data_IF_442448536160
#
_entry.id   IF_442448536160
#
_cell.length_a   1.000
_cell.length_b   1.000
_cell.length_c   1.000
_cell.angle_alpha   90.00
_cell.angle_beta   90.00
_cell.angle_gamma   90.00
#
_symmetry.space_group_name_H-M   'P 1'
#
loop_
_entity.id
_entity.type
_entity.pdbx_description
1 polymer ?
#
# COMPACT_ATOMS: atom_id res chain seq x y z
N UNK A 1 9.04 -22.19 48.61
CA UNK A 1 8.45 -22.51 47.03
C UNK A 1 7.26 -21.28 46.72
N UNK A 2 6.35 -21.63 47.79
CA UNK A 2 4.99 -21.04 47.85
C UNK A 2 4.91 -19.42 48.17
N UNK A 3 5.71 -18.83 48.74
CA UNK A 3 5.91 -17.27 48.72
C UNK A 3 6.69 -16.56 48.24
N UNK A 4 7.52 -17.37 46.73
CA UNK A 4 7.92 -16.78 45.91
C UNK A 4 7.12 -16.76 44.94
N UNK A 5 6.07 -18.23 44.69
CA UNK A 5 5.25 -17.42 43.80
C UNK A 5 4.39 -16.85 43.75
N UNK A 6 4.37 -16.38 45.10
CA UNK A 6 2.76 -15.56 45.39
C UNK A 6 3.67 -14.20 45.36
N UNK A 7 4.51 -13.54 45.53
CA UNK A 7 5.64 -12.50 45.35
C UNK A 7 6.00 -12.39 43.75
N UNK A 8 5.98 -13.53 43.05
CA UNK A 8 6.38 -13.56 41.46
C UNK A 8 4.76 -13.01 40.84
N UNK A 9 3.60 -13.30 41.31
CA UNK A 9 2.26 -13.86 40.47
C UNK A 9 1.49 -11.92 41.29
N UNK A 10 2.09 -11.29 42.01
CA UNK A 10 1.93 -9.49 42.88
C UNK A 10 2.80 -9.11 41.63
N UNK A 11 3.54 -9.26 41.06
CA UNK A 11 4.31 -8.45 40.66
C UNK A 11 4.12 -8.31 39.19
N UNK A 12 3.57 -9.90 38.31
CA UNK A 12 3.02 -9.82 37.26
C UNK A 12 1.60 -9.30 37.51
N UNK A 13 0.76 -8.83 38.22
CA UNK A 13 -0.23 -8.14 38.46
C UNK A 13 -0.19 -6.82 38.65
N UNK A 14 0.71 -5.96 39.39
CA UNK A 14 1.24 -4.79 39.00
C UNK A 14 2.09 -4.53 37.94
N UNK A 15 3.15 -5.60 37.10
CA UNK A 15 3.42 -4.97 35.63
C UNK A 15 2.14 -5.35 34.65
N UNK A 16 1.40 -5.77 34.76
CA UNK A 16 -0.02 -6.05 34.31
C UNK A 16 -1.42 -4.61 34.32
N UNK A 17 -1.01 -4.09 36.01
CA UNK A 17 -1.70 -2.71 36.17
C UNK A 17 -1.10 -1.42 35.97
N UNK A 18 0.05 -1.26 35.26
CA UNK A 18 0.41 0.39 35.20
C UNK A 18 -0.24 0.42 34.27
N UNK A 19 -1.10 1.26 34.55
CA UNK A 19 -2.09 2.15 34.21
C UNK A 19 -1.70 2.72 32.51
N UNK A 20 -2.34 2.68 31.35
CA UNK A 20 -2.16 3.51 30.29
C UNK A 20 -2.27 4.89 31.01
N UNK A 21 -2.98 5.28 32.39
CA UNK A 21 -2.60 6.63 32.93
C UNK A 21 -1.18 7.05 32.89
N UNK A 22 -0.56 6.37 33.73
CA UNK A 22 1.19 6.53 33.77
C UNK A 22 1.48 7.75 32.59
N UNK A 23 1.36 7.23 31.55
CA UNK A 23 1.53 8.47 30.55
C UNK A 23 0.76 9.42 30.61
N UNK A 24 -0.12 9.92 30.68
CA UNK A 24 -1.04 10.86 31.01
C UNK A 24 -0.77 11.70 31.93
N UNK A 25 -0.01 11.47 32.93
CA UNK A 25 0.61 12.27 34.13
C UNK A 25 1.53 13.51 33.90
N UNK A 26 2.24 13.55 32.65
CA UNK A 26 3.13 14.20 32.46
C UNK A 26 2.95 14.98 31.05
N UNK A 27 2.35 15.70 30.89
CA UNK A 27 1.69 16.81 29.67
C UNK A 27 1.38 15.56 28.66
N UNK A 28 0.31 15.44 28.22
CA UNK A 28 -0.38 14.45 27.65
C UNK A 28 0.69 14.62 25.43
N UNK A 29 1.49 13.56 25.39
CA UNK A 29 2.49 14.10 24.47
C UNK A 29 1.55 13.24 23.26
N UNK A 30 1.39 13.72 21.92
CA UNK A 30 0.53 13.45 20.64
C UNK A 30 1.14 11.79 20.43
N UNK A 31 1.27 11.40 21.06
CA UNK A 31 1.16 9.49 21.13
C UNK A 31 0.09 8.39 21.11
N UNK A 32 -0.30 8.01 20.54
CA UNK A 32 -1.27 6.60 20.90
C UNK A 32 -0.70 5.23 20.38
N UNK A 33 -0.90 4.39 21.50
CA UNK A 33 -1.15 2.57 20.96
C UNK A 33 -1.43 2.64 19.60
N UNK A 34 -0.57 1.62 18.91
CA UNK A 34 -0.87 1.31 17.26
C UNK A 34 -2.70 1.07 17.34
N UNK A 35 -2.97 0.30 17.96
CA UNK A 35 -4.34 -0.24 18.20
C UNK A 35 -5.41 0.91 18.32
N UNK A 36 -5.09 1.96 18.71
CA UNK A 36 -5.93 3.12 18.93
C UNK A 36 -5.70 4.29 17.84
N UNK A 37 -5.10 4.06 17.10
CA UNK A 37 -4.40 4.59 15.45
C UNK A 37 -5.56 4.80 14.44
N UNK A 38 -6.63 4.01 14.81
CA UNK A 38 -7.81 4.04 13.45
C UNK A 38 -8.90 5.19 14.03
N UNK A 39 -8.57 5.95 15.41
CA UNK A 39 -9.44 6.59 15.77
C UNK A 39 -9.33 7.91 15.44
N UNK A 40 -8.05 8.05 15.08
CA UNK A 40 -7.10 9.26 14.79
C UNK A 40 -6.91 9.50 12.95
N UNK A 41 -6.74 8.35 12.92
CA UNK A 41 -6.01 8.88 11.09
C UNK A 41 -7.50 8.58 10.27
N UNK A 42 -7.60 9.88 9.69
CA UNK A 42 -8.99 10.38 8.58
C UNK A 42 -8.20 9.95 7.36
N UNK A 43 -9.18 8.80 6.61
CA UNK A 43 -9.18 8.30 5.32
C UNK A 43 -8.83 9.61 4.65
N UNK A 44 -8.29 9.70 3.45
CA UNK A 44 -7.99 10.45 2.22
C UNK A 44 -7.49 12.27 2.90
N UNK A 45 -6.79 12.27 4.00
CA UNK A 45 -6.22 13.81 5.13
C UNK A 45 -5.31 12.95 5.54
N UNK A 46 -5.56 11.48 6.38
CA UNK A 46 -3.69 11.72 7.36
C UNK A 46 -2.60 11.18 6.03
N UNK A 47 -1.33 11.38 6.70
CA UNK A 47 -0.30 11.02 6.42
C UNK A 47 0.69 10.78 7.01
N UNK A 48 0.65 9.45 6.74
CA UNK A 48 1.47 8.25 7.92
C UNK A 48 3.53 8.47 7.26
N UNK A 49 4.06 8.92 8.04
CA UNK A 49 5.42 8.17 7.49
C UNK A 49 5.52 6.79 8.15
N UNK A 50 6.20 5.93 7.09
CA UNK A 50 6.61 4.81 7.07
C UNK A 50 7.38 4.48 6.27
N UNK A 51 8.52 3.36 6.60
CA UNK A 51 9.74 3.00 5.81
C UNK A 51 10.40 3.86 4.74
N UNK A 52 10.84 5.12 5.48
CA UNK A 52 11.30 6.44 4.44
C UNK A 52 10.27 6.97 3.67
N UNK A 53 9.35 6.76 3.77
CA UNK A 53 8.53 7.18 2.97
C UNK A 53 6.95 8.01 3.31
N UNK A 54 6.41 8.86 2.50
CA UNK A 54 5.15 9.65 3.47
C UNK A 54 4.24 8.52 2.22
N UNK A 55 2.79 8.27 2.96
CA UNK A 55 1.74 7.52 2.69
C UNK A 55 0.38 8.50 3.39
N UNK A 56 -0.17 8.22 2.02
CA UNK A 56 -1.82 9.08 2.59
C UNK A 56 -2.56 7.42 2.76
N UNK A 57 -3.04 8.12 3.87
CA UNK A 57 -4.38 6.52 4.59
C UNK A 57 -5.06 6.98 3.55
N UNK A 58 -5.86 5.78 2.78
CA UNK A 58 -7.07 5.75 1.96
C UNK A 58 -8.21 4.58 2.49
N UNK A 59 -8.13 4.02 3.22
CA UNK A 59 -8.50 3.26 3.74
C UNK A 59 -8.48 2.47 5.09
N UNK A 60 -9.39 2.23 5.83
CA UNK A 60 -9.67 1.21 7.20
C UNK A 60 -10.65 0.24 7.25
N UNK A 61 -10.00 -0.68 7.76
CA UNK A 61 -11.07 -1.74 7.95
C UNK A 61 -10.16 -2.59 9.38
N UNK A 62 -11.25 -3.71 9.77
CA UNK A 62 -11.09 -4.44 10.79
C UNK A 62 -10.92 -6.03 10.15
N UNK A 63 -9.74 -6.55 10.66
CA UNK A 63 -9.58 -7.79 10.22
C UNK A 63 -10.57 -8.99 11.34
N UNK A 64 -11.93 -9.38 10.00
CA UNK A 64 -13.11 -10.30 11.11
C UNK A 64 -12.08 -11.90 11.78
N UNK A 65 -11.13 -12.07 11.70
CA UNK A 65 -10.35 -13.56 11.93
C UNK A 65 -9.90 -13.29 13.46
N UNK A 66 -9.06 -11.88 13.75
CA UNK A 66 -8.19 -11.42 14.48
C UNK A 66 -8.82 -10.33 15.41
N UNK A 67 -9.81 -9.54 15.01
CA UNK A 67 -10.09 -8.32 15.36
C UNK A 67 -8.71 -7.28 15.02
N UNK A 68 -7.74 -7.37 14.23
CA UNK A 68 -6.67 -6.27 14.20
C UNK A 68 -7.36 -5.21 13.26
N UNK A 69 -6.51 -4.33 13.85
CA UNK A 69 -6.71 -2.56 12.70
C UNK A 69 -6.18 -2.67 12.07
N UNK A 70 -6.19 -2.57 10.36
CA UNK A 70 -5.78 -2.30 9.57
C UNK A 70 -5.91 -1.59 8.57
N UNK A 71 -5.05 -0.53 7.89
CA UNK A 71 -5.18 0.52 7.26
C UNK A 71 -4.30 0.10 6.05
N UNK A 72 -4.70 1.11 4.61
CA UNK A 72 -4.64 0.98 3.82
C UNK A 72 -3.82 2.42 3.55
N UNK A 73 -2.64 2.02 2.75
CA UNK A 73 -1.94 2.88 2.27
C UNK A 73 -1.72 3.69 0.99
N UNK A 74 -1.54 4.31 0.73
CA UNK A 74 -0.79 4.69 -1.07
C UNK A 74 0.75 6.11 -0.81
N UNK A 75 1.16 5.44 -1.82
CA UNK A 75 2.47 6.50 -1.69
C UNK A 75 2.38 8.06 -1.78
N UNK A 76 2.79 8.72 -1.06
CA UNK A 76 2.57 10.29 -1.56
C UNK A 76 3.45 11.21 -2.82
N UNK A 77 4.55 10.54 -2.49
CA UNK A 77 5.35 10.94 -3.55
C UNK A 77 5.92 10.21 -4.80
N UNK A 78 6.33 10.72 -5.75
CA UNK A 78 7.15 10.07 -6.70
C UNK A 78 8.85 9.98 -6.53
N UNK A 79 8.98 9.46 -5.60
CA UNK A 79 10.16 8.28 -5.10
C UNK A 79 10.83 7.32 -5.07
N UNK A 80 9.81 6.67 -6.09
CA UNK A 80 9.76 5.11 -6.27
C UNK A 80 10.17 4.85 -7.76
N UNK A 81 10.66 5.98 -8.54
CA UNK A 81 11.17 6.00 -9.52
C UNK A 81 10.05 5.35 -10.97
N UNK A 82 10.15 5.42 -11.86
CA UNK A 82 9.19 5.18 -13.47
C UNK A 82 10.07 3.67 -13.82
N UNK A 83 9.25 3.21 -14.35
CA UNK A 83 9.16 1.78 -14.48
C UNK A 83 8.46 1.63 -16.21
N UNK A 84 8.87 0.60 -17.00
CA UNK A 84 7.92 0.51 -18.20
C UNK A 84 6.88 -0.41 -17.64
N UNK A 85 5.65 -0.88 -17.50
CA UNK A 85 4.83 -1.78 -17.13
C UNK A 85 5.29 -3.12 -17.64
N UNK A 86 5.85 -3.49 -18.73
CA UNK A 86 6.73 -4.87 -19.40
C UNK A 86 7.61 -4.28 -20.01
N UNK A 87 8.90 -4.54 -19.67
CA UNK A 87 9.92 -4.94 -20.38
C UNK A 87 10.01 -5.85 -21.45
N UNK A 88 10.68 -6.22 -22.46
CA UNK A 88 10.66 -7.86 -23.02
C UNK A 88 9.54 -8.28 -23.64
N UNK A 89 8.55 -7.25 -23.86
CA UNK A 89 6.86 -7.86 -24.54
C UNK A 89 7.60 -8.06 -26.28
N UNK A 90 7.95 -9.44 -26.39
CA UNK A 90 8.15 -9.38 -28.08
C UNK A 90 7.35 -9.78 -29.01
N UNK A 91 6.35 -8.77 -28.39
CA UNK A 91 5.27 -8.78 -29.32
C UNK A 91 5.13 -7.75 -30.46
N UNK A 92 5.75 -7.46 -31.84
CA UNK A 92 6.01 -6.48 -32.59
C UNK A 92 4.85 -6.05 -32.61
N UNK A 93 4.84 -4.34 -31.77
CA UNK A 93 3.24 -3.28 -32.00
C UNK A 93 2.27 -3.75 -33.11
N UNK A 94 2.92 -4.10 -34.52
CA UNK A 94 1.54 -4.38 -35.21
C UNK A 94 0.87 -5.84 -35.10
N UNK A 95 1.39 -6.55 -34.08
CA UNK A 95 0.78 -8.28 -33.93
C UNK A 95 -0.20 -7.88 -32.67
N UNK A 96 0.19 -6.94 -31.45
CA UNK A 96 -0.26 -6.44 -30.28
C UNK A 96 -1.52 -5.62 -30.87
N UNK A 97 -2.19 -5.33 -31.68
CA UNK A 97 -3.39 -4.33 -32.25
C UNK A 97 -4.17 -5.05 -32.48
N UNK A 98 -4.54 -6.65 -32.47
CA UNK A 98 -5.89 -7.75 -32.63
C UNK A 98 -6.27 -7.94 -31.46
N UNK A 99 -7.06 -7.70 -30.60
CA UNK A 99 -7.73 -8.45 -29.43
C UNK A 99 -8.31 -9.47 -30.81
N UNK A 100 -8.53 -10.59 -30.16
CA UNK A 100 -9.54 -11.27 -30.73
C UNK A 100 -10.91 -11.74 -29.60
N UNK A 101 -12.00 -11.41 -30.48
CA UNK A 101 -13.08 -11.37 -28.92
C UNK A 101 -12.95 -13.13 -28.53
N UNK A 102 -12.68 -13.99 -29.49
CA UNK A 102 -12.37 -15.64 -28.63
C UNK A 102 -11.16 -15.49 -28.04
N UNK A 103 -10.27 -15.35 -28.07
CA UNK A 103 -8.73 -15.91 -27.84
C UNK A 103 -7.97 -15.12 -27.53
N UNK A 104 -8.21 -13.38 -26.97
CA UNK A 104 -7.27 -12.73 -26.77
C UNK A 104 -5.83 -12.20 -27.12
N UNK A 105 -5.23 -12.51 -26.90
CA UNK A 105 -3.68 -11.79 -27.77
C UNK A 105 -3.29 -12.91 -28.69
N UNK A 106 -2.77 -12.12 -29.97
CA UNK A 106 -1.78 -13.26 -30.88
C UNK A 106 -0.27 -12.94 -30.30
N UNK A 107 -0.24 -14.04 -30.29
CA UNK A 107 1.37 -14.16 -30.06
C UNK A 107 1.27 -14.88 -32.00
N UNK A 108 2.29 -14.59 -32.24
CA UNK A 108 3.13 -14.76 -33.91
C UNK A 108 2.65 -16.40 -34.41
N UNK A 109 1.91 -17.09 -33.54
CA UNK A 109 1.84 -18.54 -33.93
C UNK A 109 0.59 -18.75 -32.73
N UNK A 110 -0.59 -18.88 -33.91
CA UNK A 110 -2.09 -18.80 -33.26
C UNK A 110 -2.25 -19.81 -32.77
N UNK A 111 -1.10 -21.35 -33.04
CA UNK A 111 -1.87 -22.72 -32.86
C UNK A 111 -1.32 -23.18 -31.89
N UNK A 112 -0.87 -22.36 -30.56
CA UNK A 112 0.05 -22.86 -29.34
C UNK A 112 -0.26 -21.24 -28.30
N UNK A 113 -1.68 -21.87 -27.71
CA UNK A 113 -2.51 -20.84 -27.04
C UNK A 113 -1.53 -21.06 -25.53
N UNK A 114 -1.16 -21.69 -25.25
CA UNK A 114 0.33 -21.98 -24.05
C UNK A 114 0.92 -21.44 -23.58
N UNK A 115 1.34 -20.70 -24.95
CA UNK A 115 2.45 -19.48 -24.79
C UNK A 115 2.11 -17.76 -24.51
N UNK A 116 0.38 -17.59 -25.13
CA UNK A 116 0.08 -16.33 -24.94
C UNK A 116 0.83 -15.91 -24.02
N UNK A 117 1.35 -15.16 -23.44
CA UNK A 117 1.56 -14.08 -22.64
C UNK A 117 0.97 -12.87 -23.24
N UNK A 118 -0.21 -12.24 -21.92
CA UNK A 118 -0.78 -11.07 -22.52
C UNK A 118 0.26 -10.13 -21.92
N UNK A 119 0.83 -9.19 -22.69
CA UNK A 119 1.92 -7.91 -22.42
C UNK A 119 1.33 -7.27 -20.93
N UNK A 120 0.49 -7.02 -21.20
CA UNK A 120 -0.53 -5.94 -20.11
C UNK A 120 -0.97 -6.85 -18.65
N UNK A 121 -0.49 -8.08 -18.45
CA UNK A 121 -1.17 -8.91 -17.41
C UNK A 121 -0.11 -8.37 -16.35
N UNK A 122 -0.81 -7.78 -15.01
CA UNK A 122 0.27 -7.57 -13.99
C UNK A 122 1.08 -8.63 -13.31
N UNK A 123 0.70 -10.07 -13.63
CA UNK A 123 1.73 -11.00 -12.62
C UNK A 123 2.92 -11.08 -14.00
N UNK A 124 3.67 -10.97 -13.04
CA UNK A 124 4.57 -11.36 -13.83
C UNK A 124 5.57 -9.99 -14.59
N UNK A 125 4.75 -8.79 -14.45
CA UNK A 125 4.90 -7.73 -14.82
C UNK A 125 6.34 -7.27 -14.46
N UNK A 126 7.07 -5.77 -15.07
CA UNK A 126 7.81 -5.07 -14.25
C UNK A 126 7.55 -4.41 -13.74
N UNK A 127 6.43 -3.82 -13.74
CA UNK A 127 5.92 -2.99 -12.03
C UNK A 127 5.38 -3.94 -11.35
N UNK A 128 5.14 -5.07 -11.73
CA UNK A 128 5.27 -6.39 -10.12
C UNK A 128 6.07 -6.86 -9.68
N UNK A 129 7.09 -6.82 -10.40
CA UNK A 129 8.45 -7.33 -9.78
C UNK A 129 9.41 -5.99 -9.08
N UNK A 130 8.84 -4.80 -9.78
CA UNK A 130 9.29 -3.42 -8.92
C UNK A 130 8.80 -3.64 -7.67
N UNK A 131 7.44 -4.05 -7.33
CA UNK A 131 6.47 -3.69 -6.51
C UNK A 131 7.23 -4.81 -5.06
N UNK A 132 8.02 -6.30 -5.57
CA UNK A 132 8.25 -6.98 -4.66
C UNK A 132 9.84 -6.31 -4.30
N UNK A 133 10.56 -5.76 -5.35
CA UNK A 133 11.84 -5.50 -5.16
C UNK A 133 11.57 -4.04 -3.65
N UNK A 134 10.66 -3.33 -3.94
CA UNK A 134 10.65 -2.50 -3.22
C UNK A 134 10.34 -2.90 -2.05
N UNK A 135 9.43 -3.87 -2.00
CA UNK A 135 8.52 -4.36 -0.51
C UNK A 135 9.90 -5.18 0.04
N UNK A 136 11.01 -5.79 -0.32
CA UNK A 136 12.05 -6.61 -0.11
C UNK A 136 13.21 -5.51 0.60
N UNK A 137 13.40 -4.07 -0.28
CA UNK A 137 14.24 -3.10 0.49
C UNK A 137 13.47 -2.88 1.53
N UNK A 138 12.38 -2.68 1.60
CA UNK A 138 11.48 -2.09 3.45
C UNK A 138 12.72 -3.53 4.50
N UNK A 139 12.99 -2.08 5.75
CA UNK A 139 13.78 -2.86 6.86
C UNK A 139 13.06 -4.11 7.48
N UNK A 140 13.64 -5.23 7.46
CA UNK A 140 12.71 -6.38 7.67
C UNK A 140 11.76 -6.22 9.23
N UNK A 141 11.66 -5.15 10.42
CA UNK A 141 11.24 -5.10 11.48
C UNK A 141 9.68 -4.33 10.94
N UNK A 142 10.08 -3.72 9.98
CA UNK A 142 8.87 -2.69 9.14
C UNK A 142 8.05 -3.56 8.06
N UNK A 143 8.78 -4.64 7.68
CA UNK A 143 8.48 -5.27 6.78
C UNK A 143 6.90 -6.40 7.55
N UNK A 144 7.46 -6.61 8.94
CA UNK A 144 6.55 -6.89 9.84
C UNK A 144 5.22 -6.99 9.97
N UNK A 145 5.42 -5.55 10.18
CA UNK A 145 3.73 -5.19 10.35
C UNK A 145 2.70 -4.71 8.83
N UNK A 146 3.82 -4.84 7.62
CA UNK A 146 2.93 -5.09 6.32
C UNK A 146 2.13 -6.34 6.03
N UNK A 147 0.89 -6.40 5.91
CA UNK A 147 -0.23 -7.48 5.85
C UNK A 147 0.02 -7.91 4.40
N UNK A 148 0.41 -8.65 3.77
CA UNK A 148 0.52 -9.48 2.33
C UNK A 148 -1.35 -9.52 2.22
N UNK A 149 -1.23 -9.28 0.65
CA UNK A 149 -2.45 -9.33 -0.07
C UNK A 149 -2.35 -9.76 -0.91
N UNK A 150 -3.70 -11.02 -1.21
CA UNK A 150 -3.64 -11.76 -2.70
C UNK A 150 -4.77 -10.60 -3.56
N UNK A 151 -3.76 -10.33 -4.75
CA UNK A 151 -4.25 -9.35 -5.76
C UNK A 151 -4.92 -10.13 -6.96
N UNK A 152 -6.02 -9.66 -7.21
CA UNK A 152 -6.59 -10.54 -8.63
C UNK A 152 -6.58 -9.48 -9.59
N UNK A 153 -6.22 -9.78 -10.61
CA UNK A 153 -6.37 -9.24 -12.06
C UNK A 153 -7.18 -9.03 -12.62
N UNK A 154 -7.64 -7.86 -13.28
CA UNK A 154 -8.98 -8.00 -14.25
C UNK A 154 -9.42 -8.84 -14.95
N UNK A 155 -8.73 -9.03 -16.06
CA UNK A 155 -9.10 -9.48 -17.34
C UNK A 155 -8.95 -10.84 -17.42
N UNK A 156 -7.86 -12.05 -16.67
CA UNK A 156 -7.36 -12.85 -16.44
C UNK A 156 -7.75 -13.63 -15.70
N UNK A 157 -8.46 -12.71 -14.50
CA UNK A 157 -8.32 -13.43 -13.35
C UNK A 157 -7.66 -13.55 -12.66
N UNK A 158 -6.49 -13.88 -13.20
CA UNK A 158 -5.12 -14.55 -12.31
C UNK A 158 -5.01 -13.61 -10.95
N UNK A 159 -4.24 -14.71 -10.02
CA UNK A 159 -4.11 -13.85 -8.54
C UNK A 159 -2.50 -13.85 -8.33
N UNK A 160 -2.24 -12.78 -7.92
CA UNK A 160 -0.71 -12.73 -7.61
C UNK A 160 -0.73 -12.84 -5.78
N UNK A 161 -0.10 -13.45 -5.49
CA UNK A 161 -0.38 -14.06 -4.14
C UNK A 161 0.62 -13.06 -3.12
N UNK A 162 0.42 -13.20 -1.76
CA UNK A 162 0.98 -12.09 -0.83
C UNK A 162 1.85 -10.94 -1.43
N UNK A 163 1.22 -10.33 -1.92
CA UNK A 163 1.64 -9.15 -1.90
C UNK A 163 2.07 -8.43 -1.05
N UNK A 164 3.20 -7.73 -0.58
CA UNK A 164 3.40 -6.72 0.44
C UNK A 164 2.80 -5.37 0.17
N UNK A 165 3.59 -5.24 -1.51
CA UNK A 165 3.57 -4.15 -2.04
C UNK A 165 2.71 -4.41 -3.27
N UNK A 166 1.97 -3.76 -3.63
CA UNK A 166 1.31 -3.11 -5.13
C UNK A 166 0.46 -2.18 -5.94
N UNK A 167 0.23 -2.45 -7.23
CA UNK A 167 -0.56 -1.37 -7.76
C UNK A 167 -1.63 -1.32 -7.93
N UNK A 168 -2.67 -0.05 -7.75
CA UNK A 168 -3.44 0.05 -7.51
C UNK A 168 -4.11 -0.48 -8.76
N UNK A 169 -5.75 -0.49 -8.94
CA UNK A 169 -6.55 -0.88 -10.21
C UNK A 169 -6.75 0.45 -10.48
N UNK A 170 -7.32 0.44 -11.53
CA UNK A 170 -8.37 1.23 -12.62
C UNK A 170 -9.35 1.82 -11.55
N UNK A 171 -10.26 0.65 -11.26
CA UNK A 171 -11.54 1.06 -10.23
C UNK A 171 -10.82 1.59 -8.80
N UNK A 172 -10.02 1.12 -8.11
CA UNK A 172 -9.52 1.43 -6.77
C UNK A 172 -8.72 3.16 -7.00
N UNK A 173 -8.55 3.32 -8.58
CA UNK A 173 -8.57 4.73 -8.36
C UNK A 173 -9.06 5.87 -8.50
N UNK A 174 -10.62 5.13 -9.22
CA UNK A 174 -11.60 6.20 -9.01
C UNK A 174 -12.07 7.54 -7.79
N UNK A 175 -11.87 6.58 -6.51
CA UNK A 175 -11.91 7.50 -5.32
C UNK A 175 -10.88 8.50 -5.15
N UNK A 176 -9.64 8.31 -5.71
CA UNK A 176 -8.66 9.19 -5.61
C UNK A 176 -8.98 10.40 -6.34
N UNK A 177 -9.47 10.58 -7.07
CA UNK A 177 -10.13 11.72 -8.25
C UNK A 177 -10.80 12.45 -7.89
N UNK A 178 -11.70 12.04 -6.09
CA UNK A 178 -12.85 12.45 -5.17
C UNK A 178 -11.89 13.57 -4.36
N UNK A 179 -10.65 13.40 -3.99
CA UNK A 179 -9.84 12.72 -2.75
C UNK A 179 -8.58 13.27 -3.49
N UNK A 180 -8.28 14.65 -2.16
CA UNK A 180 -7.20 14.93 -2.52
C UNK A 180 -5.54 14.70 -2.79
N UNK A 181 -5.57 13.17 -2.39
CA UNK A 181 -4.67 12.66 -2.86
C UNK A 181 -3.72 12.50 -3.79
N UNK A 182 -3.51 13.87 -4.60
CA UNK A 182 -2.72 14.14 -5.90
C UNK A 182 -1.33 13.32 -6.13
N UNK A 183 -0.94 13.04 -7.26
CA UNK A 183 0.19 12.36 -7.26
C UNK A 183 1.19 13.20 -8.18
N UNK A 184 2.62 13.65 -8.20
CA UNK A 184 2.92 14.24 -9.11
C UNK A 184 3.26 14.28 -10.58
N UNK A 185 3.18 12.90 -10.97
CA UNK A 185 3.47 12.01 -12.02
C UNK A 185 2.23 11.18 -12.73
N UNK A 186 2.03 11.12 -14.08
CA UNK A 186 0.89 9.52 -14.28
C UNK A 186 1.95 8.69 -13.87
N UNK A 187 0.73 7.82 -13.67
CA UNK A 187 1.28 6.46 -13.26
C UNK A 187 0.57 5.27 -13.03
N UNK A 188 1.62 3.64 -13.47
CA UNK A 188 1.04 2.70 -13.80
C UNK A 188 -0.32 2.05 -12.97
N UNK A 189 -1.54 1.69 -13.02
CA UNK A 189 -2.31 0.95 -12.47
C UNK A 189 -2.06 -0.52 -12.92
N UNK A 190 -2.59 -1.51 -12.15
CA UNK A 190 -2.34 -3.11 -12.21
C UNK A 190 -3.47 -3.62 -13.34
N UNK A 191 -4.19 -2.24 -13.89
CA UNK A 191 -5.00 -2.23 -14.91
C UNK A 191 -5.31 -2.75 -16.45
N UNK A 192 -5.25 -3.98 -16.60
CA UNK A 192 -4.96 -3.88 -18.38
C UNK A 192 -6.01 -3.39 -18.99
N UNK A 193 -5.81 -3.00 -20.24
CA UNK A 193 -6.51 -2.38 -20.84
C UNK A 193 -7.38 -3.76 -21.76
N UNK A 194 -8.80 -3.58 -21.88
CA UNK A 194 -9.41 -4.77 -22.53
C UNK A 194 -9.33 -4.57 -24.09
N UNK A 195 -8.99 -3.34 -24.64
CA UNK A 195 -9.43 -3.44 -26.43
C UNK A 195 -7.81 -3.26 -26.65
N UNK A 196 -6.84 -2.76 -25.97
CA UNK A 196 -5.45 -2.92 -26.70
C UNK A 196 -4.25 -3.58 -25.55
N UNK A 197 -4.43 -5.25 -26.08
CA UNK A 197 -3.76 -6.03 -25.43
C UNK A 197 -2.12 -5.52 -25.01
N UNK A 198 -1.79 -4.44 -25.90
CA UNK A 198 -0.23 -3.90 -25.23
C UNK A 198 -0.30 -2.51 -24.91
N UNK A 199 -1.69 -2.35 -23.62
CA UNK A 199 -1.64 -1.28 -23.22
C UNK A 199 -2.09 -1.19 -21.74
N UNK A 200 -1.80 -0.64 -21.05
CA UNK A 200 -2.11 -0.76 -19.26
C UNK A 200 -2.87 0.54 -18.91
N UNK A 201 -3.75 0.80 -18.34
CA UNK A 201 -4.41 2.14 -17.65
C UNK A 201 -3.24 2.59 -16.72
N UNK A 202 -3.25 3.44 -16.66
CA UNK A 202 -2.51 4.82 -15.84
C UNK A 202 -3.38 5.92 -15.08
N UNK A 203 -2.81 6.28 -14.31
CA UNK A 203 -3.61 7.93 -13.54
C UNK A 203 -3.46 9.09 -13.82
N UNK A 204 -3.54 9.91 -14.30
CA UNK A 204 -3.37 11.45 -14.23
C UNK A 204 -2.73 11.93 -12.82
N UNK A 205 -1.76 12.91 -12.73
CA UNK A 205 -1.45 13.66 -12.06
C UNK A 205 -2.91 14.01 -11.19
N UNK A 206 -3.92 14.37 -11.87
CA UNK A 206 -5.18 15.15 -11.68
C UNK A 206 -5.67 14.21 -10.52
N UNK A 207 -5.54 12.91 -10.73
CA UNK A 207 -6.14 11.74 -10.42
C UNK A 207 -7.25 10.96 -11.31
N UNK A 208 -7.19 11.80 -12.46
CA UNK A 208 -8.19 11.34 -13.33
C UNK A 208 -7.75 9.21 -13.68
N UNK A 209 -8.73 9.26 -14.36
CA UNK A 209 -8.54 7.86 -15.39
C UNK A 209 -7.31 8.43 -16.56
N UNK A 210 -6.09 7.75 -16.95
CA UNK A 210 -5.53 8.24 -17.68
C UNK A 210 -6.12 7.19 -18.94
N UNK A 211 -5.43 7.20 -19.85
CA UNK A 211 -5.41 6.81 -21.26
C UNK A 211 -4.60 5.74 -21.24
N UNK A 212 -4.91 4.33 -21.56
CA UNK A 212 -4.31 3.25 -22.02
C UNK A 212 -2.48 3.91 -22.61
N UNK A 213 -1.48 3.59 -21.88
CA UNK A 213 -0.06 3.26 -22.74
C UNK A 213 0.53 2.32 -22.54
N UNK A 214 1.14 1.89 -23.63
CA UNK A 214 1.97 1.22 -24.18
C UNK A 214 2.95 0.72 -23.30
N UNK A 215 3.00 -0.89 -22.54
CA UNK A 215 3.25 -1.49 -21.65
C UNK A 215 4.86 -1.22 -21.92
N UNK A 216 5.79 -0.59 -23.14
CA UNK A 216 7.00 -0.53 -22.77
C UNK A 216 7.75 1.13 -22.65
N UNK A 217 6.81 1.28 -22.31
CA UNK A 217 6.36 3.23 -21.93
C UNK A 217 6.76 3.42 -20.39
N UNK A 218 7.67 3.88 -19.99
CA UNK A 218 7.83 4.67 -18.72
C UNK A 218 6.40 5.38 -17.91
N UNK A 219 6.34 4.59 -17.05
CA UNK A 219 5.45 5.73 -16.07
C UNK A 219 6.03 5.42 -14.90
N UNK A 220 5.35 6.35 -13.89
CA UNK A 220 5.83 6.49 -12.48
C UNK A 220 5.43 5.13 -11.68
N UNK A 221 5.73 4.41 -10.53
CA UNK A 221 5.60 3.55 -9.95
C UNK A 221 5.12 4.24 -8.52
N UNK A 222 3.31 4.00 -8.04
CA UNK A 222 3.13 3.97 -7.20
C UNK A 222 2.20 2.79 -5.96
N UNK A 223 3.11 2.99 -5.03
CA UNK A 223 2.82 1.19 -4.57
C UNK A 223 1.67 1.90 -3.45
N UNK A 224 0.66 1.02 -2.94
CA UNK A 224 -0.22 0.93 -1.98
C UNK A 224 0.33 -0.42 -1.11
N UNK A 225 0.33 -0.60 0.19
CA UNK A 225 0.28 -1.43 1.08
C UNK A 225 -1.23 -1.59 2.15
N UNK A 226 -0.74 -2.61 2.99
CA UNK A 226 -1.82 -2.97 4.31
C UNK A 226 -0.92 -2.85 5.26
N UNK A 227 -0.98 -2.06 6.28
CA UNK A 227 -0.30 -2.33 7.54
C UNK A 227 -1.55 -2.85 8.59
N UNK A 228 -0.55 -3.97 9.69
CA UNK A 228 -1.72 -4.43 10.86
C UNK A 228 -1.07 -3.34 11.88
N UNK A 229 -1.88 -2.72 12.50
CA UNK A 229 -1.53 -1.94 13.63
C UNK A 229 -1.63 -2.25 15.26
N UNK A 230 -2.31 -3.65 14.89
CA UNK A 230 -1.89 -4.81 16.20
C UNK A 230 0.07 -4.67 16.75
N UNK A 231 0.16 -4.81 15.56
CA UNK A 231 2.19 -5.29 15.63
C UNK A 231 2.73 -3.56 16.30
N UNK A 232 2.28 -2.54 16.07
CA UNK A 232 2.44 -1.08 16.09
C UNK A 232 2.58 -0.66 17.37
N UNK A 233 3.77 -0.31 18.24
CA UNK A 233 4.15 -0.17 19.25
C UNK A 233 3.05 1.49 19.44
N UNK A 234 3.39 2.26 18.78
CA UNK A 234 2.51 3.92 18.87
C UNK A 234 2.99 4.34 17.70
N UNK A 235 2.00 5.22 17.83
CA UNK A 235 1.53 6.31 16.69
C UNK A 235 1.81 7.80 17.52
N UNK A 236 2.54 8.84 16.69
CA UNK A 236 2.59 9.60 17.05
C UNK A 236 2.10 11.13 16.10
N UNK A 237 2.32 12.47 16.26
CA UNK A 237 1.88 13.38 15.50
C UNK A 237 3.55 13.49 15.07
N UNK A 238 3.54 14.06 13.87
CA UNK A 238 4.70 13.99 13.22
C UNK A 238 4.72 15.71 12.24
N UNK A 239 5.78 16.01 11.95
CA UNK A 239 6.19 17.39 10.72
C UNK A 239 7.11 16.65 10.28
N UNK A 240 6.82 17.08 8.55
CA UNK A 240 7.68 17.02 7.67
C UNK A 240 9.08 15.36 8.16
N UNK A 241 7.72 14.18 8.41
CA UNK A 241 8.21 13.19 8.45
C UNK A 241 9.29 12.62 10.04
N UNK A 242 9.03 13.78 10.97
CA UNK A 242 9.66 13.80 11.53
C UNK A 242 8.35 13.59 12.86
N UNK A 243 8.64 13.27 14.17
CA UNK A 243 7.85 13.02 15.51
C UNK A 243 8.52 14.78 15.93
N UNK A 244 6.76 15.27 15.82
CA UNK A 244 6.81 16.98 16.46
C UNK A 244 6.76 16.97 17.77
N UNK A 245 7.61 17.84 18.47
CA UNK A 245 8.03 18.60 19.48
C UNK A 245 6.78 18.91 20.30
N UNK A 246 5.71 17.98 20.29
CA UNK A 246 4.18 18.71 20.85
C UNK A 246 3.77 18.71 22.13
N UNK A 247 3.98 19.62 23.12
CA UNK A 247 3.62 19.75 23.92
C UNK A 247 2.09 19.89 24.21
N UNK A 248 1.47 19.94 22.90
CA UNK A 248 0.37 19.80 22.53
C UNK A 248 -0.58 18.39 23.16
N UNK A 249 -1.65 18.34 23.73
CA UNK A 249 -2.02 16.66 23.32
C UNK A 249 -2.38 16.07 22.50
N UNK A 250 -2.90 14.84 22.14
CA UNK A 250 -3.08 14.25 20.36
C UNK A 250 -4.50 14.78 20.27
N UNK A 251 -5.52 14.83 21.48
CA UNK A 251 -6.97 15.54 21.04
C UNK A 251 -7.10 16.71 20.59
N UNK A 252 -5.38 17.51 20.63
CA UNK A 252 -5.84 19.15 20.28
C UNK A 252 -4.91 19.83 18.63
N UNK A 253 -4.24 17.92 18.49
CA UNK A 253 -3.16 18.05 17.48
C UNK A 253 -4.32 18.03 16.19
N UNK A 254 -4.03 19.48 15.64
CA UNK A 254 -4.84 19.71 14.05
C UNK A 254 -4.53 19.54 13.20
N UNK A 255 -3.13 18.99 13.00
CA UNK A 255 -2.57 18.01 11.78
C UNK A 255 -2.84 16.79 11.47
N UNK A 256 -2.37 16.49 9.91
CA UNK A 256 -2.62 15.10 9.61
C UNK A 256 -1.64 14.51 9.56
N UNK A 257 -0.35 14.80 9.85
CA UNK A 257 1.25 14.27 9.62
C UNK A 257 1.34 13.14 10.83
N UNK A 258 1.44 11.91 10.46
CA UNK A 258 1.50 10.89 11.74
C UNK A 258 2.74 10.33 11.54
N UNK A 259 3.44 9.31 12.71
CA UNK A 259 4.73 8.41 12.44
C UNK A 259 4.43 6.99 13.44
N UNK A 260 4.78 5.76 12.79
CA UNK A 260 4.61 4.77 13.48
C UNK A 260 5.37 4.64 13.82
N UNK A 261 6.20 3.57 14.97
CA UNK A 261 6.79 3.64 16.14
C UNK A 261 6.73 2.21 15.90
N UNK A 262 7.76 1.18 16.09
CA UNK A 262 7.58 -0.31 15.67
C UNK A 262 8.56 -1.00 17.24
#
# INVERSE_FOLDING_TARGET
KKRILSILLTLCMVLCLVPIAVFAAGGAKAILPGTSAQSILKIDKSRLSFAGHEWWVIGQKTDKSNNAPIITLLAVNNDFGDVPFRTGSAVPFENARRYSEDNGYYANNPSDMSQWRKPNEYAGSTLQQKMVSLAEAIPEKEQAVIRPKDITEGITGQEVKAQKLWAFSQEDSIYLYRNSCKYAAKWWTRSSNEVYGYGSWTIHPDGRSGSALNVDYDAAVRPAMELDLSSVLFISAAEHGKVADLTTPIAEYAGDEWKLTL
#
